data_IF_187562288890
#
_entry.id   IF_187562288890
#
_cell.length_a   1.000
_cell.length_b   1.000
_cell.length_c   1.000
_cell.angle_alpha   90.00
_cell.angle_beta   90.00
_cell.angle_gamma   90.00
#
_symmetry.space_group_name_H-M   'P 1'
#
loop_
_entity.id
_entity.type
_entity.pdbx_description
1 polymer ?
#
# COMPACT_ATOMS: atom_id res chain seq x y z
N UNK A 1 1.56 -55.04 -12.43
CA UNK A 1 0.91 -55.58 -11.65
C UNK A 1 -0.63 -54.96 -11.11
N UNK A 2 -1.87 -55.40 -11.08
CA UNK A 2 -3.04 -55.04 -10.57
C UNK A 2 -2.15 -53.98 -9.25
N UNK A 3 -1.74 -54.31 -8.63
CA UNK A 3 -1.45 -53.92 -7.55
C UNK A 3 -0.68 -52.26 -7.26
N UNK A 4 0.07 -52.59 -8.64
CA UNK A 4 0.80 -51.11 -9.35
C UNK A 4 -0.23 -49.95 -9.82
N UNK A 5 -1.22 -50.62 -10.28
CA UNK A 5 -1.93 -49.83 -10.75
C UNK A 5 -2.77 -48.96 -10.26
N UNK A 6 -3.29 -49.44 -9.16
CA UNK A 6 -4.55 -48.84 -7.74
C UNK A 6 -3.06 -47.31 -7.00
N UNK A 7 -2.36 -48.39 -6.78
CA UNK A 7 -0.78 -47.26 -6.39
C UNK A 7 -0.82 -45.86 -7.29
N UNK A 8 -0.95 -45.79 -8.07
CA UNK A 8 -0.90 -45.01 -9.47
C UNK A 8 -1.81 -44.20 -9.62
N UNK A 9 -2.76 -44.91 -9.41
CA UNK A 9 -4.44 -43.86 -9.62
C UNK A 9 -4.34 -42.74 -8.23
N UNK A 10 -4.29 -43.84 -7.04
CA UNK A 10 -4.40 -43.45 -5.93
C UNK A 10 -2.97 -41.93 -5.82
N UNK A 11 -2.09 -42.52 -6.03
CA UNK A 11 -0.91 -41.50 -6.19
C UNK A 11 -1.57 -40.11 -7.08
N UNK A 12 -1.76 -40.30 -8.31
CA UNK A 12 -1.79 -38.71 -9.05
C UNK A 12 -3.69 -38.20 -8.49
N UNK A 13 -4.71 -38.77 -7.65
CA UNK A 13 -5.47 -38.23 -6.66
C UNK A 13 -5.07 -37.91 -5.40
N UNK A 14 -4.23 -38.22 -4.60
CA UNK A 14 -3.46 -37.42 -3.79
C UNK A 14 -2.77 -36.54 -4.35
N UNK A 15 -1.50 -36.63 -5.30
CA UNK A 15 -0.92 -35.25 -6.29
C UNK A 15 -2.09 -34.10 -6.14
N UNK A 16 -3.20 -34.21 -7.26
CA UNK A 16 -4.45 -33.58 -7.21
C UNK A 16 -4.42 -32.93 -6.41
N UNK A 17 -5.28 -33.57 -5.49
CA UNK A 17 -5.77 -32.84 -3.90
C UNK A 17 -4.28 -31.66 -3.40
N UNK A 18 -3.42 -32.13 -3.19
CA UNK A 18 -2.46 -31.29 -2.91
C UNK A 18 -1.83 -29.98 -3.75
N UNK A 19 -2.31 -29.90 -5.34
CA UNK A 19 -2.18 -29.08 -6.36
C UNK A 19 -3.28 -28.51 -5.96
N UNK A 20 -4.67 -28.35 -5.36
CA UNK A 20 -5.88 -27.60 -5.45
C UNK A 20 -5.49 -27.13 -4.23
N UNK A 21 -4.56 -27.53 -3.01
CA UNK A 21 -4.73 -27.44 -1.47
C UNK A 21 -3.87 -26.17 -1.70
N UNK A 22 -2.76 -26.36 -2.86
CA UNK A 22 -1.96 -25.15 -2.72
C UNK A 22 -2.32 -24.42 -3.31
N UNK A 23 -2.68 -24.20 -4.28
CA UNK A 23 -3.56 -23.06 -4.89
C UNK A 23 -4.51 -22.43 -4.40
N UNK A 24 -5.16 -22.83 -3.19
CA UNK A 24 -6.02 -22.31 -2.77
C UNK A 24 -5.31 -21.60 -1.26
N UNK A 25 -4.33 -21.82 -0.54
CA UNK A 25 -3.36 -21.47 0.11
C UNK A 25 -2.31 -20.46 -0.06
N UNK A 26 -1.84 -20.48 -1.53
CA UNK A 26 -1.66 -19.18 -2.62
C UNK A 26 -2.28 -17.87 -2.72
N UNK A 27 -3.72 -18.62 -2.87
CA UNK A 27 -4.58 -17.40 -2.87
C UNK A 27 -4.39 -17.02 -1.48
N UNK A 28 -5.29 -17.45 -0.80
CA UNK A 28 -5.07 -17.00 0.67
C UNK A 28 -4.12 -16.21 1.39
N UNK A 29 -2.55 -16.61 1.48
CA UNK A 29 -1.43 -15.76 1.28
C UNK A 29 -1.42 -14.44 0.86
N UNK A 30 -1.70 -14.92 -0.58
CA UNK A 30 -1.64 -13.06 -1.17
C UNK A 30 -3.10 -12.45 -0.87
N UNK A 31 -4.10 -12.70 -0.47
CA UNK A 31 -5.72 -12.24 0.24
C UNK A 31 -4.43 -11.70 1.55
N UNK A 32 -4.34 -12.20 2.56
CA UNK A 32 -3.95 -11.79 3.68
C UNK A 32 -2.71 -10.82 3.75
N UNK A 33 -1.49 -10.82 2.86
CA UNK A 33 -0.82 -9.97 2.59
C UNK A 33 -1.19 -8.71 2.44
N UNK A 34 -2.41 -8.42 1.53
CA UNK A 34 -3.13 -6.81 1.16
C UNK A 34 -3.84 -6.56 1.86
N UNK A 35 -4.23 -7.46 2.47
CA UNK A 35 -5.39 -6.97 3.50
C UNK A 35 -4.20 -6.71 5.13
N UNK A 36 -3.35 -6.98 5.38
CA UNK A 36 -2.85 -6.62 6.52
C UNK A 36 -2.31 -5.28 6.14
N UNK A 37 -1.44 -4.68 4.58
CA UNK A 37 -1.08 -3.59 4.26
C UNK A 37 -2.59 -2.43 4.08
N UNK A 38 -3.58 -2.77 4.02
CA UNK A 38 -4.34 -2.18 3.83
C UNK A 38 -5.22 -1.50 5.19
N UNK A 39 -5.02 -2.43 6.02
CA UNK A 39 -5.17 -2.17 7.59
C UNK A 39 -4.36 -1.04 7.93
N UNK A 40 -3.22 -1.42 7.70
CA UNK A 40 -2.05 -0.53 8.34
C UNK A 40 -2.22 1.13 8.21
N UNK A 41 -2.91 0.71 6.58
CA UNK A 41 -2.84 2.21 6.20
C UNK A 41 -4.09 2.96 6.16
N UNK A 42 -5.07 2.42 6.44
CA UNK A 42 -6.53 2.92 7.21
C UNK A 42 -6.42 3.33 8.84
N UNK A 43 -5.69 2.24 9.90
CA UNK A 43 -5.13 2.65 11.22
C UNK A 43 -4.23 3.74 11.01
N UNK A 44 -3.41 3.94 10.07
CA UNK A 44 -2.55 5.34 9.66
C UNK A 44 -3.12 6.30 9.73
N UNK A 45 -4.20 6.50 8.74
CA UNK A 45 -4.85 7.49 8.55
C UNK A 45 -6.11 8.21 9.24
N UNK A 46 -6.72 7.27 10.38
CA UNK A 46 -7.46 6.99 11.57
C UNK A 46 -7.03 8.13 12.83
N UNK A 47 -5.14 7.39 12.57
CA UNK A 47 -4.69 8.35 13.75
C UNK A 47 -4.35 9.29 13.75
N UNK A 48 -3.81 9.53 12.16
CA UNK A 48 -3.75 11.12 11.54
C UNK A 48 -4.82 12.10 12.06
N UNK A 49 -6.13 11.54 11.78
CA UNK A 49 -7.61 11.83 11.75
C UNK A 49 -7.45 12.64 13.02
N UNK A 50 -7.43 11.77 14.09
CA UNK A 50 -7.56 12.02 15.57
C UNK A 50 -6.70 12.52 16.26
N UNK A 51 -5.45 12.88 15.75
CA UNK A 51 -4.95 13.60 16.48
C UNK A 51 -4.97 14.95 15.46
N UNK A 52 -5.55 14.87 14.59
CA UNK A 52 -5.64 16.83 13.72
C UNK A 52 -7.01 16.62 14.40
N UNK A 53 -8.44 16.35 14.69
CA UNK A 53 -9.18 16.24 15.38
C UNK A 53 -9.29 17.13 17.44
N UNK A 54 -7.73 16.26 17.60
CA UNK A 54 -7.48 16.34 19.07
C UNK A 54 -6.73 18.42 19.15
N UNK A 55 -5.60 18.89 18.12
CA UNK A 55 -5.06 19.91 17.70
C UNK A 55 -6.41 21.11 17.63
N UNK A 56 -6.68 21.75 18.77
CA UNK A 56 -7.56 22.77 18.57
C UNK A 56 -7.02 23.79 17.26
N UNK A 57 -7.87 24.05 16.55
CA UNK A 57 -7.43 25.35 15.16
C UNK A 57 -6.84 26.55 15.88
N UNK A 58 -5.75 26.23 16.59
CA UNK A 58 -4.90 27.74 17.28
C UNK A 58 -4.03 28.08 16.29
N UNK A 59 -4.33 28.05 14.72
CA UNK A 59 -3.58 28.66 14.02
C UNK A 59 -3.20 30.40 13.75
N UNK A 60 -3.25 31.07 15.10
CA UNK A 60 -2.35 32.08 15.42
C UNK A 60 -1.80 31.89 17.08
N UNK A 61 -0.58 32.15 16.77
CA UNK A 61 0.36 32.57 18.26
C UNK A 61 -0.21 33.24 18.76
N UNK A 62 -1.17 34.16 18.52
CA UNK A 62 -2.03 35.21 19.66
C UNK A 62 -3.38 34.68 19.10
N UNK A 63 -3.57 33.87 19.31
CA UNK A 63 -5.21 32.99 18.95
C UNK A 63 -6.40 33.85 19.77
N UNK A 64 -5.88 34.58 20.59
CA UNK A 64 -6.90 35.04 21.70
C UNK A 64 -7.18 36.55 21.58
N UNK A 65 -7.14 36.88 20.65
CA UNK A 65 -6.83 38.21 20.52
C UNK A 65 -6.29 39.67 21.40
N UNK A 66 -6.17 38.77 22.67
CA UNK A 66 -5.59 39.51 24.10
C UNK A 66 -4.16 40.30 23.65
N UNK A 67 -4.07 41.39 24.60
CA UNK A 67 -2.52 41.89 24.05
C UNK A 67 -1.47 40.96 25.58
N UNK A 68 -0.42 40.83 24.47
CA UNK A 68 0.63 39.73 25.17
C UNK A 68 1.90 41.24 25.48
N UNK A 69 2.34 41.02 26.43
CA UNK A 69 3.32 41.40 27.04
C UNK A 69 4.66 40.80 25.67
N UNK A 70 4.93 41.29 25.04
CA UNK A 70 6.03 40.74 23.91
C UNK A 70 7.73 40.46 24.65
N UNK A 71 7.86 41.35 25.77
CA UNK A 71 9.10 40.93 26.35
C UNK A 71 9.08 40.11 27.65
N UNK A 72 8.15 39.76 27.66
CA UNK A 72 8.21 38.52 29.04
C UNK A 72 8.37 37.14 28.10
N UNK A 73 9.91 36.18 28.96
CA UNK A 73 10.23 35.41 28.65
C UNK A 73 8.92 34.01 28.61
N UNK A 74 7.86 34.16 28.78
CA UNK A 74 6.80 33.29 28.44
C UNK A 74 6.21 33.61 26.96
N UNK A 75 6.24 34.99 26.79
CA UNK A 75 6.36 34.45 25.48
C UNK A 75 7.43 34.33 24.12
N UNK A 76 8.63 34.99 24.41
CA UNK A 76 9.61 34.26 24.05
C UNK A 76 10.17 33.07 23.77
N UNK A 77 9.79 32.17 24.75
CA UNK A 77 9.76 30.89 25.12
C UNK A 77 8.85 30.22 24.27
N UNK A 78 7.17 30.70 24.05
CA UNK A 78 6.30 30.64 23.11
C UNK A 78 7.09 30.84 21.48
N UNK A 79 7.28 31.89 21.63
CA UNK A 79 8.02 31.89 20.13
C UNK A 79 8.72 30.85 19.54
N UNK A 80 9.59 30.59 20.19
CA UNK A 80 10.93 29.67 19.73
C UNK A 80 9.63 28.37 19.69
N UNK A 81 9.14 27.86 20.47
CA UNK A 81 8.35 26.80 20.28
C UNK A 81 7.29 26.93 19.22
N UNK A 82 6.64 28.01 18.74
CA UNK A 82 6.29 27.92 17.95
C UNK A 82 6.77 27.78 16.17
N UNK A 83 8.57 28.79 16.51
CA UNK A 83 9.12 28.36 15.30
C UNK A 83 9.80 27.41 14.49
N UNK A 84 10.14 26.17 16.04
CA UNK A 84 10.40 25.07 16.21
C UNK A 84 9.57 24.31 15.46
N UNK A 85 8.29 24.15 16.01
CA UNK A 85 7.44 23.66 15.26
C UNK A 85 6.76 23.69 13.73
N UNK A 86 7.03 24.79 13.56
CA UNK A 86 7.22 25.42 12.22
C UNK A 86 8.15 24.54 11.09
N UNK A 87 9.67 24.83 11.93
CA UNK A 87 10.66 24.00 10.77
C UNK A 87 10.02 22.63 10.83
N UNK A 88 9.60 21.74 12.08
CA UNK A 88 9.80 20.50 12.04
C UNK A 88 8.60 20.13 11.07
N UNK A 89 7.63 20.77 11.16
CA UNK A 89 6.34 20.68 9.78
C UNK A 89 6.10 21.09 8.09
N UNK A 90 7.80 21.83 7.95
CA UNK A 90 8.18 22.18 7.28
C UNK A 90 8.74 21.03 6.28
N UNK A 91 9.97 20.41 6.89
CA UNK A 91 10.62 19.40 6.73
C UNK A 91 9.71 17.98 6.43
N UNK A 92 8.89 18.17 7.36
CA UNK A 92 7.65 17.07 7.22
C UNK A 92 7.08 16.97 5.83
N UNK A 93 6.63 18.51 5.23
CA UNK A 93 5.39 18.86 4.30
C UNK A 93 6.88 18.38 2.94
N UNK A 94 8.25 18.59 2.83
CA UNK A 94 9.10 18.44 2.30
C UNK A 94 9.17 17.06 2.12
N UNK A 95 9.54 16.25 2.76
CA UNK A 95 9.59 14.85 3.10
C UNK A 95 8.88 13.90 2.62
N UNK A 96 7.24 14.74 2.66
CA UNK A 96 5.87 13.58 1.95
C UNK A 96 5.65 14.34 0.60
N UNK A 97 6.21 15.29 0.24
CA UNK A 97 6.58 15.77 -0.66
C UNK A 97 7.60 14.88 -1.95
N UNK A 98 8.91 14.71 -1.48
CA UNK A 98 9.57 13.35 -2.07
C UNK A 98 8.97 12.34 -1.90
N UNK A 99 8.83 11.79 -1.08
CA UNK A 99 7.71 10.47 -0.93
C UNK A 99 6.91 10.34 -2.19
N UNK A 100 5.90 11.36 -2.61
CA UNK A 100 4.77 11.30 -3.72
C UNK A 100 5.87 11.51 -5.09
N UNK A 101 6.67 12.25 -5.06
CA UNK A 101 7.34 11.97 -6.24
C UNK A 101 7.96 11.02 -6.80
N UNK A 102 8.63 10.34 -5.84
CA UNK A 102 9.27 8.54 -6.12
C UNK A 102 7.93 8.08 -6.55
N UNK A 103 6.60 7.27 -5.35
CA UNK A 103 6.12 6.63 -5.46
C UNK A 103 5.21 6.97 -7.10
N UNK A 104 5.14 8.60 -7.65
CA UNK A 104 4.83 8.55 -8.73
C UNK A 104 5.56 8.18 -9.96
N UNK A 105 6.69 8.13 -9.64
CA UNK A 105 7.74 7.61 -10.60
C UNK A 105 7.34 6.02 -10.74
N UNK A 106 7.87 5.35 -9.72
CA UNK A 106 7.32 4.27 -9.37
C UNK A 106 6.49 3.67 -10.53
N UNK A 107 5.24 4.57 -9.85
CA UNK A 107 3.68 3.90 -10.71
C UNK A 107 4.03 4.20 -12.21
N UNK A 108 4.48 5.33 -12.86
CA UNK A 108 4.91 5.53 -14.19
C UNK A 108 5.40 4.10 -14.53
N UNK A 109 6.43 3.59 -14.04
CA UNK A 109 6.94 2.33 -14.52
C UNK A 109 6.37 1.39 -14.83
N UNK A 110 5.83 1.12 -13.41
CA UNK A 110 4.75 0.27 -13.45
C UNK A 110 3.81 -0.07 -14.71
N UNK A 111 3.40 1.25 -14.86
CA UNK A 111 1.95 1.01 -15.77
C UNK A 111 2.56 1.17 -17.61
N UNK A 112 4.14 1.01 -17.60
CA UNK A 112 4.31 0.94 -18.73
C UNK A 112 5.04 -0.71 -18.87
N UNK A 113 5.23 -1.09 -17.62
CA UNK A 113 5.26 -2.46 -17.80
C UNK A 113 3.94 -3.68 -17.52
N UNK A 114 2.51 -3.22 -17.10
CA UNK A 114 1.84 -3.84 -17.40
C UNK A 114 0.96 -3.87 -18.38
N UNK A 115 0.92 -2.78 -19.58
CA UNK A 115 1.18 -2.34 -20.91
C UNK A 115 1.50 -3.59 -21.43
N UNK A 116 3.24 -3.97 -21.50
CA UNK A 116 3.78 -4.90 -22.17
C UNK A 116 3.46 -5.88 -21.87
N UNK A 117 3.02 -6.46 -20.69
CA UNK A 117 2.51 -7.94 -19.93
C UNK A 117 1.17 -7.91 -20.41
N UNK A 118 0.34 -7.09 -20.58
CA UNK A 118 -1.22 -7.07 -20.88
C UNK A 118 -0.93 -7.55 -22.53
N UNK A 119 0.06 -7.15 -23.45
CA UNK A 119 0.32 -7.24 -24.73
C UNK A 119 0.43 -8.73 -24.90
N UNK A 120 1.87 -9.26 -24.39
CA UNK A 120 2.27 -10.10 -24.36
C UNK A 120 1.44 -11.54 -23.79
N UNK A 121 0.18 -11.18 -22.89
CA UNK A 121 -0.85 -11.92 -22.53
C UNK A 121 -1.65 -12.20 -23.82
N UNK A 122 -1.84 -11.13 -24.29
CA UNK A 122 -3.64 -10.94 -25.59
C UNK A 122 -2.36 -11.96 -26.51
N UNK A 123 -0.68 -11.51 -26.65
CA UNK A 123 -0.85 -12.19 -28.05
C UNK A 123 -0.12 -14.15 -27.65
N UNK A 124 -0.17 -14.51 -26.46
CA UNK A 124 -0.38 -15.75 -25.68
C UNK A 124 -1.55 -16.22 -25.73
N UNK A 125 -2.93 -15.57 -25.76
CA UNK A 125 -3.91 -15.72 -25.81
C UNK A 125 -4.92 -16.26 -27.26
N UNK A 126 -3.98 -14.90 -28.43
CA UNK A 126 -4.43 -15.26 -29.31
C UNK A 126 -4.17 -16.60 -29.58
N UNK A 127 -2.36 -16.86 -29.70
CA UNK A 127 -2.12 -18.09 -29.92
C UNK A 127 -2.79 -19.11 -29.74
N UNK A 128 -2.89 -19.21 -28.54
CA UNK A 128 -3.57 -20.42 -28.02
C UNK A 128 -4.85 -20.76 -28.28
N UNK A 129 -5.51 -19.82 -28.84
CA UNK A 129 -7.21 -19.75 -29.40
C UNK A 129 -6.97 -20.70 -30.88
N UNK A 130 -6.03 -19.79 -31.77
CA UNK A 130 -6.02 -20.20 -32.68
C UNK A 130 -5.68 -22.09 -33.05
N UNK A 131 -4.72 -22.41 -31.94
CA UNK A 131 -4.04 -23.74 -31.91
C UNK A 131 -5.71 -24.61 -31.70
N UNK A 132 -6.16 -24.32 -30.77
CA UNK A 132 -7.80 -24.30 -30.13
C UNK A 132 -8.68 -24.73 -31.53
N UNK A 133 -8.59 -23.95 -32.35
CA UNK A 133 -9.56 -23.98 -33.10
C UNK A 133 -8.65 -24.55 -34.43
N UNK A 134 -7.88 -24.82 -34.82
CA UNK A 134 -7.05 -25.95 -35.48
C UNK A 134 -7.19 -27.50 -34.46
N UNK A 135 -7.68 -27.31 -33.59
CA UNK A 135 -7.80 -28.95 -32.78
C UNK A 135 -9.27 -29.29 -32.81
N UNK A 136 -10.40 -28.38 -32.90
CA UNK A 136 -11.54 -28.61 -32.63
C UNK A 136 -12.25 -28.96 -34.60
#
# INVERSE_FOLDING_TARGET
TKAEHKLQVALLESERCEEESKHQMIGLQRASVLQIRYCDRVRGQLAAQEDKAGRKKGTRFVGDGLPCMLTGDAFVAQVITYENAMEVEAREKEMRAKRRAEHSEELAHWKMEEIEQKERNQATRAIFEAQKAEWE
#
